data_IF_731779659985
#
_entry.id   IF_731779659985
#
_cell.length_a   1.000
_cell.length_b   1.000
_cell.length_c   1.000
_cell.angle_alpha   90.00
_cell.angle_beta   90.00
_cell.angle_gamma   90.00
#
_symmetry.space_group_name_H-M   'P 1'
#
loop_
_entity.id
_entity.type
_entity.pdbx_description
1 polymer ?
#
# COMPACT_ATOMS: atom_id res chain seq x y z
N UNK A 1 10.37 -12.45 -12.59
CA UNK A 1 10.32 -10.61 -11.68
C UNK A 1 11.81 -10.20 -11.88
N UNK A 2 13.24 -10.59 -11.95
CA UNK A 2 14.08 -10.24 -12.04
C UNK A 2 14.67 -9.21 -13.67
N UNK A 3 13.80 -9.74 -14.67
CA UNK A 3 13.73 -9.08 -15.90
C UNK A 3 13.04 -7.59 -15.78
N UNK A 4 11.98 -7.12 -15.00
CA UNK A 4 11.11 -6.36 -14.67
C UNK A 4 11.90 -5.22 -13.72
N UNK A 5 12.76 -6.03 -13.01
CA UNK A 5 13.60 -5.01 -12.31
C UNK A 5 14.77 -4.70 -12.73
N UNK A 6 15.41 -5.44 -13.47
CA UNK A 6 17.02 -4.98 -14.20
C UNK A 6 16.54 -4.55 -15.53
N UNK A 7 15.32 -4.08 -16.22
CA UNK A 7 15.08 -3.93 -17.69
C UNK A 7 15.11 -2.30 -17.49
N UNK A 8 14.97 -1.46 -15.96
CA UNK A 8 14.92 -0.21 -16.21
C UNK A 8 13.41 0.71 -16.67
N UNK A 9 12.68 -0.47 -16.93
CA UNK A 9 11.51 0.46 -17.55
C UNK A 9 10.39 1.33 -16.48
N UNK A 10 10.57 0.91 -15.37
CA UNK A 10 9.80 1.31 -14.02
C UNK A 10 10.50 1.87 -13.08
N UNK A 11 10.44 3.31 -12.41
CA UNK A 11 11.47 3.61 -11.54
C UNK A 11 10.36 4.29 -10.31
N UNK A 12 10.85 4.08 -8.92
CA UNK A 12 10.47 4.53 -7.80
C UNK A 12 10.36 5.81 -7.90
N UNK A 13 9.34 6.31 -7.60
CA UNK A 13 9.07 7.55 -7.01
C UNK A 13 10.32 8.12 -6.05
N UNK A 14 10.75 9.46 -5.86
CA UNK A 14 12.10 9.58 -5.79
C UNK A 14 11.48 10.89 -4.40
N UNK A 15 10.31 11.44 -4.65
CA UNK A 15 9.44 11.96 -3.50
C UNK A 15 7.67 12.36 -4.10
N UNK A 16 7.46 12.45 -2.80
CA UNK A 16 6.20 12.83 -3.16
C UNK A 16 5.76 13.98 -4.01
N UNK A 17 6.35 14.20 -4.78
CA UNK A 17 6.11 15.70 -5.69
C UNK A 17 4.52 16.03 -5.95
N UNK A 18 3.97 16.01 -7.17
CA UNK A 18 2.59 16.68 -7.83
C UNK A 18 2.24 14.88 -7.85
N UNK A 19 2.79 13.54 -7.95
CA UNK A 19 2.26 12.39 -8.62
C UNK A 19 1.94 11.35 -6.99
N UNK A 20 0.68 11.61 -6.62
CA UNK A 20 0.40 11.04 -5.36
C UNK A 20 -0.14 9.68 -5.54
N UNK A 21 -0.31 8.93 -6.74
CA UNK A 21 -0.56 8.01 -7.01
C UNK A 21 1.09 6.77 -7.51
N UNK A 22 2.12 7.68 -7.54
CA UNK A 22 2.98 7.19 -8.20
C UNK A 22 3.05 6.51 -9.47
N UNK A 23 2.46 7.13 -10.14
CA UNK A 23 2.08 6.17 -11.69
C UNK A 23 2.92 5.80 -12.54
N UNK A 24 4.72 6.57 -12.04
CA UNK A 24 5.62 5.76 -12.94
C UNK A 24 5.54 4.14 -12.49
N UNK A 25 5.86 4.08 -11.32
CA UNK A 25 5.63 2.85 -10.94
C UNK A 25 4.41 1.82 -11.68
N UNK A 26 3.55 2.17 -12.29
CA UNK A 26 2.37 0.96 -12.71
C UNK A 26 2.70 0.29 -13.44
N UNK A 27 2.85 -0.71 -13.09
CA UNK A 27 3.46 -2.17 -14.00
C UNK A 27 2.30 -2.61 -14.92
N UNK A 28 1.12 -1.92 -14.77
CA UNK A 28 -0.07 -2.61 -15.35
C UNK A 28 -1.12 -0.89 -14.45
N UNK A 29 -1.71 -0.40 -15.24
CA UNK A 29 -2.85 1.01 -15.12
C UNK A 29 -4.01 0.51 -15.69
N UNK A 30 -4.92 0.91 -15.39
CA UNK A 30 -6.17 0.80 -16.51
C UNK A 30 -6.26 2.09 -16.32
N UNK A 31 -6.74 2.71 -17.51
CA UNK A 31 -6.97 3.86 -17.67
C UNK A 31 -8.33 4.54 -17.52
N UNK A 32 -8.60 5.50 -16.51
CA UNK A 32 -10.07 5.42 -15.99
C UNK A 32 -10.13 7.03 -16.45
N UNK A 33 -10.97 6.92 -16.96
CA UNK A 33 -11.76 8.42 -17.45
C UNK A 33 -12.08 9.19 -16.32
N UNK A 34 -11.43 10.58 -16.50
CA UNK A 34 -11.44 11.65 -15.43
C UNK A 34 -12.58 11.68 -14.07
N UNK A 35 -13.62 11.74 -15.35
CA UNK A 35 -15.13 11.57 -14.36
C UNK A 35 -15.37 10.10 -13.47
N UNK A 36 -14.88 9.22 -14.40
CA UNK A 36 -15.27 7.63 -13.15
C UNK A 36 -14.06 7.67 -12.04
N UNK A 37 -12.57 8.20 -11.85
CA UNK A 37 -12.17 7.82 -10.85
C UNK A 37 -12.68 9.44 -10.07
N UNK A 38 -13.08 10.63 -10.51
CA UNK A 38 -13.42 11.64 -9.59
C UNK A 38 -14.84 10.99 -9.12
N UNK A 39 -15.69 10.13 -9.70
CA UNK A 39 -17.14 9.80 -9.04
C UNK A 39 -16.39 8.77 -7.91
N UNK A 40 -15.29 7.95 -8.10
CA UNK A 40 -15.14 6.95 -7.27
C UNK A 40 -14.28 7.43 -6.17
N UNK A 41 -13.32 7.94 -6.45
CA UNK A 41 -12.77 9.14 -5.15
C UNK A 41 -13.83 10.00 -4.29
N UNK A 42 -14.44 10.30 -4.83
CA UNK A 42 -15.78 11.79 -4.45
C UNK A 42 -17.19 10.54 -3.63
N UNK A 43 -17.34 9.54 -3.89
CA UNK A 43 -18.44 8.81 -3.73
C UNK A 43 -17.86 8.23 -2.44
N UNK A 44 -17.09 7.29 -2.47
CA UNK A 44 -15.91 6.91 -1.91
C UNK A 44 -15.43 7.30 -0.20
N UNK A 45 -14.79 8.62 -0.70
CA UNK A 45 -13.52 9.08 0.44
C UNK A 45 -14.50 10.20 0.91
N UNK A 46 -15.16 10.91 0.27
CA UNK A 46 -15.85 12.44 0.21
C UNK A 46 -17.09 12.29 0.89
N UNK A 47 -17.89 11.75 0.31
CA UNK A 47 -19.77 11.67 -0.24
C UNK A 47 -19.83 10.45 1.41
N UNK A 48 -19.12 9.03 1.03
CA UNK A 48 -19.80 7.88 2.60
C UNK A 48 -18.91 8.24 3.37
N UNK A 49 -17.92 9.39 3.89
CA UNK A 49 -17.52 9.48 5.02
C UNK A 49 -16.57 8.41 5.19
N UNK A 50 -15.68 8.08 4.06
CA UNK A 50 -14.58 6.62 4.24
C UNK A 50 -13.70 7.25 4.86
N UNK A 51 -13.59 7.33 6.37
CA UNK A 51 -12.27 7.86 6.95
C UNK A 51 -11.48 6.65 7.14
N UNK A 52 -9.52 7.24 6.95
CA UNK A 52 -8.94 5.76 7.10
C UNK A 52 -8.85 5.86 8.72
N UNK A 53 -9.24 4.84 9.50
CA UNK A 53 -9.02 4.55 10.25
C UNK A 53 -7.60 3.40 10.58
N UNK A 54 -7.38 3.80 12.00
CA UNK A 54 -7.52 4.56 13.00
C UNK A 54 -6.14 5.90 12.92
N UNK A 55 -6.38 7.14 13.49
CA UNK A 55 -5.55 8.10 13.26
C UNK A 55 -4.45 7.83 14.28
N UNK A 56 -4.58 6.65 14.95
CA UNK A 56 -3.18 6.19 16.27
C UNK A 56 -2.43 5.53 15.36
N UNK A 57 -2.67 4.69 14.37
CA UNK A 57 -1.74 4.09 13.44
C UNK A 57 -1.08 4.95 12.29
N UNK A 58 -1.43 5.70 11.93
CA UNK A 58 -0.94 6.96 11.19
C UNK A 58 -0.06 7.57 11.82
N UNK A 59 -0.13 7.95 12.92
CA UNK A 59 0.44 8.80 13.98
C UNK A 59 1.74 8.60 14.10
N UNK A 60 1.18 6.73 14.17
CA UNK A 60 2.38 6.14 14.87
C UNK A 60 3.54 5.73 13.73
N UNK A 61 2.82 5.84 13.03
CA UNK A 61 3.83 5.10 11.10
C UNK A 61 4.79 6.64 11.25
N UNK A 62 3.93 8.05 10.87
CA UNK A 62 4.52 9.18 11.14
C UNK A 62 5.58 9.54 12.40
N UNK A 63 5.28 8.75 13.71
CA UNK A 63 6.79 9.12 14.43
C UNK A 63 7.91 8.14 14.25
N UNK A 64 7.51 6.60 13.54
CA UNK A 64 8.35 5.62 12.29
C UNK A 64 9.39 6.27 11.78
N UNK A 65 8.55 6.63 10.49
CA UNK A 65 9.21 7.26 9.11
C UNK A 65 8.38 8.46 8.93
N UNK A 66 8.96 9.50 10.15
CA UNK A 66 8.10 10.92 9.48
C UNK A 66 8.62 11.48 7.49
N UNK A 67 10.05 10.89 7.57
CA UNK A 67 10.10 11.42 5.79
C UNK A 67 9.56 10.27 4.84
N UNK A 68 8.90 10.13 5.21
CA UNK A 68 7.93 8.23 4.47
C UNK A 68 7.17 9.52 3.26
N UNK A 69 7.79 9.12 1.93
CA UNK A 69 6.98 9.28 1.21
C UNK A 69 5.35 9.59 0.68
N UNK A 70 4.78 8.52 1.09
CA UNK A 70 3.31 7.95 1.03
C UNK A 70 2.85 8.97 1.97
N UNK A 71 3.16 9.59 3.06
CA UNK A 71 1.99 10.86 3.72
C UNK A 71 1.56 11.31 3.29
N UNK A 72 1.44 11.95 1.89
CA UNK A 72 1.34 12.92 0.94
C UNK A 72 0.28 13.00 0.46
N UNK A 73 -0.09 11.04 0.47
CA UNK A 73 -1.04 10.22 -0.74
C UNK A 73 -2.04 9.93 0.40
N UNK A 74 -1.67 9.74 1.70
CA UNK A 74 -2.51 9.40 3.01
C UNK A 74 -2.73 10.49 3.87
N UNK A 75 -2.47 11.73 3.79
CA UNK A 75 -2.66 12.72 4.79
C UNK A 75 -3.21 14.04 4.22
N UNK A 76 -4.67 14.40 4.33
CA UNK A 76 -5.27 15.34 4.02
C UNK A 76 -5.41 15.68 5.26
N UNK A 77 -4.90 16.85 6.18
CA UNK A 77 -4.86 17.45 7.56
C UNK A 77 -6.47 18.07 8.12
N UNK A 78 -7.32 17.99 6.78
CA UNK A 78 -8.74 18.44 7.30
C UNK A 78 -9.56 17.38 7.30
N UNK A 79 -9.43 15.50 6.99
CA UNK A 79 -10.59 14.91 6.98
C UNK A 79 -9.89 13.53 7.52
N UNK A 80 -8.75 13.21 7.37
CA UNK A 80 -7.92 11.72 7.33
C UNK A 80 -8.66 11.08 5.73
N UNK A 81 -8.55 12.19 4.62
CA UNK A 81 -8.87 11.26 3.68
C UNK A 81 -7.20 10.96 3.07
N UNK A 82 -7.74 9.85 1.84
CA UNK A 82 -6.46 9.72 1.16
C UNK A 82 -6.42 10.61 -0.12
N UNK A 83 -5.79 11.50 -0.56
CA UNK A 83 -5.69 12.58 -1.78
C UNK A 83 -5.38 11.64 -2.71
N UNK A 84 -4.85 10.38 -2.67
CA UNK A 84 -3.91 9.54 -3.66
C UNK A 84 -5.14 9.41 -4.86
N UNK A 85 -6.67 9.48 -4.02
CA UNK A 85 -7.89 9.12 -5.43
C UNK A 85 -9.14 10.21 -5.00
N UNK A 86 -8.58 11.09 -4.35
CA UNK A 86 -9.42 12.87 -4.43
C UNK A 86 -9.10 13.83 -5.62
N UNK A 87 -10.45 13.56 -5.76
CA UNK A 87 -10.62 14.61 -7.18
C UNK A 87 -9.97 15.96 -7.14
N UNK A 88 -10.03 16.43 -6.36
CA UNK A 88 -9.63 17.71 -6.05
C UNK A 88 -8.06 18.08 -6.11
N UNK A 89 -7.25 17.03 -5.28
CA UNK A 89 -6.11 16.37 -5.31
C UNK A 89 -5.54 16.48 -7.25
N UNK A 90 -6.28 15.33 -7.60
CA UNK A 90 -6.07 15.04 -8.86
C UNK A 90 -6.34 16.19 -9.70
N UNK A 91 -6.85 17.10 -9.84
CA UNK A 91 -7.40 18.76 -10.08
C UNK A 91 -6.27 19.22 -10.17
N UNK A 92 -5.83 19.46 -9.12
CA UNK A 92 -4.48 20.23 -8.93
C UNK A 92 -3.33 19.96 -9.11
N UNK A 93 -2.81 18.60 -9.26
CA UNK A 93 -1.93 18.20 -9.71
C UNK A 93 -2.01 17.48 -11.49
N UNK A 94 -2.66 18.30 -12.39
CA UNK A 94 -2.48 18.38 -13.64
C UNK A 94 -1.06 17.99 -14.37
N UNK A 95 -1.37 16.46 -15.03
CA UNK A 95 -0.35 15.93 -15.70
C UNK A 95 0.35 14.52 -15.46
N UNK A 96 -0.37 13.74 -14.23
CA UNK A 96 0.11 12.51 -14.30
C UNK A 96 -1.35 11.66 -14.74
N UNK A 97 -0.91 10.17 -15.47
CA UNK A 97 -1.87 9.57 -16.36
C UNK A 97 -2.96 9.49 -15.06
N UNK A 98 -4.11 9.63 -15.69
CA UNK A 98 -5.39 9.29 -14.56
C UNK A 98 -5.62 7.77 -15.06
N UNK A 99 -4.83 6.87 -14.21
CA UNK A 99 -5.02 5.26 -14.09
C UNK A 99 -5.20 5.02 -12.76
N UNK A 100 -6.00 3.61 -12.00
CA UNK A 100 -6.38 2.68 -11.59
C UNK A 100 -5.09 1.82 -11.50
N UNK A 101 -3.87 2.23 -10.30
CA UNK A 101 -3.11 1.15 -10.78
C UNK A 101 -3.71 -0.65 -10.22
N UNK A 102 -3.00 -1.37 -10.66
CA UNK A 102 -3.69 -2.51 -11.21
C UNK A 102 -2.28 -3.42 -10.57
N UNK A 103 -1.63 -2.95 -11.13
CA UNK A 103 0.57 -3.92 -10.57
C UNK A 103 1.32 -2.77 -10.56
N UNK A 104 1.94 -2.60 -9.44
CA UNK A 104 2.75 -1.52 -8.89
C UNK A 104 4.37 -2.03 -8.44
N UNK A 105 5.38 -1.14 -9.14
CA UNK A 105 7.17 -2.04 -8.75
C UNK A 105 6.63 -2.20 -7.50
N UNK A 106 6.29 -1.54 -6.19
CA UNK A 106 6.23 -2.09 -4.85
C UNK A 106 5.99 -2.86 -4.39
N UNK A 107 4.85 -3.44 -5.18
CA UNK A 107 3.99 -4.65 -4.74
C UNK A 107 5.10 -5.53 -5.41
N UNK A 108 5.73 -5.82 -6.42
CA UNK A 108 6.39 -6.72 -6.94
C UNK A 108 7.73 -6.76 -5.73
N UNK A 109 8.15 -5.87 -5.36
CA UNK A 109 9.38 -6.29 -3.82
C UNK A 109 8.93 -7.16 -3.14
N UNK A 110 7.34 -6.17 -2.42
CA UNK A 110 7.23 -7.22 -1.60
C UNK A 110 6.77 -8.36 -1.58
N UNK A 111 6.31 -9.12 -2.89
CA UNK A 111 5.85 -10.35 -3.47
C UNK A 111 7.56 -10.92 -3.54
N UNK A 112 8.42 -10.05 -3.81
CA UNK A 112 9.57 -10.96 -3.84
C UNK A 112 10.32 -11.22 -2.63
N UNK A 113 10.01 -10.00 -1.31
CA UNK A 113 10.62 -10.72 -0.35
C UNK A 113 10.08 -11.25 0.69
N UNK A 114 8.50 -11.78 0.20
CA UNK A 114 7.61 -12.73 1.19
C UNK A 114 8.03 -14.02 0.64
N UNK A 115 8.19 -14.20 -1.05
CA UNK A 115 8.50 -15.51 -1.63
C UNK A 115 9.60 -15.73 -1.45
N UNK A 116 10.83 -15.30 -0.86
CA UNK A 116 12.11 -15.46 -0.79
C UNK A 116 12.23 -16.25 0.68
N UNK A 117 11.33 -14.92 1.99
CA UNK A 117 11.04 -15.58 3.10
C UNK A 117 10.95 -16.74 3.07
N UNK A 118 9.66 -17.47 2.63
CA UNK A 118 9.14 -18.44 2.05
C UNK A 118 9.87 -19.36 1.67
N UNK A 119 10.51 -19.32 0.73
CA UNK A 119 11.76 -20.22 0.56
C UNK A 119 13.30 -20.27 1.49
N UNK A 120 13.08 -19.36 3.03
CA UNK A 120 13.94 -19.77 3.80
C UNK A 120 15.05 -18.69 3.24
N UNK A 121 15.11 -18.18 2.39
CA UNK A 121 16.04 -17.26 1.67
C UNK A 121 15.78 -15.63 2.36
N UNK A 122 16.85 -15.47 3.84
CA UNK A 122 16.47 -14.26 4.84
C UNK A 122 17.68 -13.12 3.89
N UNK A 123 18.14 -13.71 3.42
CA UNK A 123 19.23 -12.93 2.66
C UNK A 123 18.40 -11.93 1.44
N UNK A 124 18.02 -13.21 0.50
CA UNK A 124 16.88 -12.23 -0.55
C UNK A 124 15.87 -11.71 -0.01
N UNK A 125 15.30 -12.01 0.82
CA UNK A 125 14.10 -11.50 1.75
C UNK A 125 14.54 -10.20 1.98
N UNK A 126 15.82 -9.99 2.47
CA UNK A 126 16.10 -8.88 3.43
C UNK A 126 16.58 -7.72 1.77
N UNK A 127 17.24 -8.36 0.78
CA UNK A 127 17.72 -7.25 0.10
C UNK A 127 16.48 -6.40 -0.96
N UNK A 128 15.41 -7.49 -1.30
CA UNK A 128 13.76 -7.28 -1.43
C UNK A 128 13.51 -6.10 -0.80
N UNK A 129 13.26 -6.44 0.44
CA UNK A 129 12.27 -5.50 1.22
C UNK A 129 13.45 -4.14 1.72
N UNK A 130 14.62 -4.22 1.71
CA UNK A 130 15.59 -2.70 2.25
C UNK A 130 15.84 -2.02 0.80
N UNK A 131 15.51 -2.57 -0.11
CA UNK A 131 15.78 -1.84 -1.61
C UNK A 131 14.18 -1.13 -1.68
N UNK A 132 13.21 -1.76 -1.43
CA UNK A 132 12.17 -1.05 -1.11
C UNK A 132 12.07 -0.09 -0.48
N UNK A 133 12.34 -0.04 1.29
CA UNK A 133 12.18 0.54 1.72
C UNK A 133 12.91 2.06 1.85
N UNK A 134 13.86 1.80 1.46
CA UNK A 134 15.06 3.15 1.30
C UNK A 134 14.81 3.83 -0.15
N UNK A 135 13.58 3.70 -0.73
CA UNK A 135 12.70 4.01 -2.08
C UNK A 135 11.64 4.87 -1.07
N UNK A 136 10.80 4.69 -0.04
CA UNK A 136 10.03 4.86 0.53
C UNK A 136 10.09 5.89 1.65
N UNK A 137 11.33 5.99 2.64
CA UNK A 137 11.97 6.88 3.92
C UNK A 137 13.43 6.26 4.19
N UNK A 138 13.75 6.87 4.98
CA UNK A 138 15.26 6.92 5.11
C UNK A 138 15.99 6.03 6.32
N UNK A 139 14.95 5.61 7.03
CA UNK A 139 15.23 4.86 8.29
C UNK A 139 14.48 3.53 8.54
N UNK A 140 15.07 2.29 8.18
CA UNK A 140 14.26 1.39 8.29
C UNK A 140 14.91 0.64 9.72
N UNK A 141 14.01 -0.42 10.61
CA UNK A 141 14.05 -1.13 11.31
C UNK A 141 15.08 -2.34 11.19
N UNK A 142 14.95 -2.71 9.84
CA UNK A 142 15.41 -3.80 9.68
C UNK A 142 16.90 -4.27 9.32
N UNK A 143 17.47 -5.47 9.76
CA UNK A 143 18.99 -5.32 9.48
C UNK A 143 19.03 -6.47 8.34
N UNK A 144 20.06 -6.50 7.89
CA UNK A 144 20.32 -8.02 7.31
C UNK A 144 20.53 -9.11 8.02
N UNK A 145 20.76 -9.15 9.28
CA UNK A 145 20.78 -9.93 10.29
C UNK A 145 19.26 -10.53 10.62
N UNK A 146 18.32 -9.91 10.73
CA UNK A 146 16.56 -9.61 10.85
C UNK A 146 16.64 -10.85 10.73
N UNK A 147 15.86 -11.49 11.65
CA UNK A 147 14.90 -13.22 12.36
C UNK A 147 13.53 -12.65 10.71
N UNK A 148 13.36 -14.15 10.58
CA UNK A 148 12.46 -14.36 9.53
C UNK A 148 11.04 -13.52 10.16
N UNK A 149 10.97 -13.78 11.72
CA UNK A 149 9.25 -13.22 12.02
C UNK A 149 9.16 -11.34 11.72
N UNK A 150 10.64 -11.35 12.02
CA UNK A 150 10.89 -9.22 12.16
C UNK A 150 10.89 -9.16 10.30
N UNK A 151 11.23 -10.04 9.65
CA UNK A 151 10.83 -9.61 8.22
C UNK A 151 9.67 -10.06 7.80
N UNK A 152 8.97 -10.27 8.32
CA UNK A 152 7.83 -10.67 7.83
C UNK A 152 7.00 -9.86 8.21
N UNK A 153 7.27 -9.26 9.75
CA UNK A 153 6.29 -8.34 10.38
C UNK A 153 6.32 -7.02 9.79
N UNK A 154 7.86 -6.95 9.27
CA UNK A 154 8.05 -5.77 8.22
C UNK A 154 7.16 -5.52 6.79
N UNK A 155 7.82 -6.83 6.06
CA UNK A 155 6.67 -6.79 5.24
C UNK A 155 5.13 -6.61 5.43
N UNK A 156 4.57 -7.15 6.34
CA UNK A 156 3.39 -6.92 6.40
C UNK A 156 2.74 -5.23 6.95
N UNK A 157 3.74 -4.56 7.34
CA UNK A 157 3.84 -3.70 8.06
C UNK A 157 3.77 -2.16 6.50
N UNK A 158 4.58 -3.04 5.54
CA UNK A 158 5.16 -2.36 4.19
C UNK A 158 3.92 -2.38 3.03
N UNK A 159 3.04 -3.33 3.47
CA UNK A 159 1.42 -3.74 2.63
C UNK A 159 0.55 -3.15 2.86
N UNK A 160 0.23 -2.94 4.37
CA UNK A 160 -0.74 -1.82 4.80
C UNK A 160 0.03 -0.52 4.45
N UNK A 161 0.89 0.25 4.68
CA UNK A 161 1.48 1.18 3.75
C UNK A 161 1.07 1.96 2.63
N UNK A 162 1.60 0.59 1.64
CA UNK A 162 1.77 1.10 0.07
C UNK A 162 0.06 0.72 0.06
N UNK A 163 -0.57 -0.09 0.29
CA UNK A 163 -2.21 -0.69 -0.33
C UNK A 163 -3.12 -0.13 0.47
N UNK A 164 -2.91 1.18 0.89
CA UNK A 164 -3.96 1.10 2.24
C UNK A 164 -5.24 1.94 0.90
N UNK A 165 -6.48 1.36 1.61
CA UNK A 165 -7.39 1.94 1.05
C UNK A 165 -7.80 1.17 -0.58
N UNK A 166 -6.63 0.60 -0.85
CA UNK A 166 -6.94 -0.08 -2.06
C UNK A 166 -7.50 -1.30 -2.63
N UNK A 167 -8.36 -1.46 -1.30
CA UNK A 167 -8.87 -3.18 -1.23
C UNK A 167 -8.45 -4.42 -1.16
N UNK A 168 -6.50 -4.55 -1.44
CA UNK A 168 -6.03 -5.48 -1.78
C UNK A 168 -5.66 -6.01 -0.84
N UNK A 169 -5.65 -5.44 0.86
CA UNK A 169 -5.38 -5.74 2.27
C UNK A 169 -6.13 -7.03 2.73
N UNK A 170 -7.15 -6.93 2.27
CA UNK A 170 -8.11 -8.45 2.66
C UNK A 170 -7.39 -9.49 1.84
N UNK A 171 -6.85 -9.45 0.54
CA UNK A 171 -6.63 -10.55 0.14
C UNK A 171 -4.96 -10.94 0.58
N UNK A 172 -4.34 -9.82 1.40
CA UNK A 172 -3.24 -10.17 2.03
C UNK A 172 -3.36 -10.81 3.13
N UNK A 173 -4.20 -10.39 4.19
CA UNK A 173 -4.63 -10.97 5.76
C UNK A 173 -5.57 -12.36 5.05
N UNK A 174 -6.00 -12.68 4.25
CA UNK A 174 -6.68 -14.26 3.98
C UNK A 174 -5.69 -15.14 3.52
N UNK A 175 -4.52 -14.56 2.74
CA UNK A 175 -3.53 -15.57 2.28
C UNK A 175 -2.31 -15.77 3.57
N UNK A 176 -1.98 -14.95 4.31
CA UNK A 176 -1.25 -14.90 5.62
C UNK A 176 -2.33 -15.69 6.75
N UNK A 177 -3.67 -15.89 6.68
CA UNK A 177 -4.56 -16.73 7.26
C UNK A 177 -4.36 -16.23 8.63
N UNK A 178 -4.72 -14.54 8.91
CA UNK A 178 -4.51 -13.93 9.98
C UNK A 178 -5.04 -14.19 10.87
N UNK A 179 -5.42 -14.66 12.29
CA UNK A 179 -6.51 -14.84 12.85
C UNK A 179 -7.50 -13.68 13.66
N UNK A 180 -6.46 -12.14 12.96
CA UNK A 180 -6.80 -10.99 13.91
C UNK A 180 -6.80 -9.85 12.64
N UNK A 181 -7.58 -9.32 11.91
CA UNK A 181 -7.52 -7.62 11.80
C UNK A 181 -8.14 -6.63 11.83
N UNK A 182 -7.01 -5.54 11.59
CA UNK A 182 -7.82 -4.28 11.74
C UNK A 182 -8.97 -3.67 11.56
N UNK A 183 -9.83 -2.94 12.39
CA UNK A 183 -11.25 -2.56 12.04
C UNK A 183 -11.12 -1.01 11.61
N UNK A 184 -11.80 -0.57 11.16
CA UNK A 184 -12.00 0.99 10.84
C UNK A 184 -12.37 1.45 11.82
N UNK A 185 -12.37 1.10 12.93
CA UNK A 185 -12.47 2.02 14.48
C UNK A 185 -11.37 1.54 15.78
N UNK A 186 -10.52 0.92 14.85
CA UNK A 186 -9.39 0.75 15.79
C UNK A 186 -8.90 -0.68 16.92
N UNK A 187 -10.33 -0.91 16.87
CA UNK A 187 -10.74 -2.26 17.23
C UNK A 187 -10.16 -3.89 16.14
N UNK A 188 -9.46 -5.08 16.87
CA UNK A 188 -9.23 -6.23 15.78
C UNK A 188 -11.07 -7.18 15.39
N UNK A 189 -10.55 -7.37 14.44
CA UNK A 189 -11.67 -8.24 13.99
C UNK A 189 -11.16 -10.08 14.33
N UNK A 190 -11.35 -10.47 14.75
CA UNK A 190 -10.97 -11.98 14.87
C UNK A 190 -11.96 -12.66 13.83
N UNK A 191 -10.50 -13.34 12.95
CA UNK A 191 -11.06 -13.72 12.02
C UNK A 191 -11.19 -15.64 12.08
N UNK A 192 -12.08 -15.78 11.47
CA UNK A 192 -12.01 -17.20 10.94
C UNK A 192 -11.26 -17.87 9.29
N UNK A 193 -11.26 -19.11 9.18
CA UNK A 193 -11.57 -19.47 7.82
C UNK A 193 -12.86 -18.81 6.31
N UNK A 194 -14.21 -19.50 7.59
CA UNK A 194 -14.92 -18.91 6.97
C UNK A 194 -15.40 -17.85 6.51
N UNK A 195 -14.83 -16.31 7.53
CA UNK A 195 -15.26 -15.14 7.45
C UNK A 195 -14.26 -14.68 6.29
N UNK A 196 -13.41 -15.22 6.04
CA UNK A 196 -12.52 -14.90 4.27
C UNK A 196 -13.27 -15.62 3.37
N UNK A 197 -14.51 -16.28 3.83
CA UNK A 197 -15.09 -16.68 2.68
C UNK A 197 -16.65 -15.95 2.07
N UNK A 198 -16.44 -15.36 0.93
CA UNK A 198 -17.65 -14.14 0.43
C UNK A 198 -18.74 -15.38 0.46
N UNK A 199 -20.10 -15.03 1.00
CA UNK A 199 -21.39 -16.04 0.84
C UNK A 199 -21.62 -16.02 -0.55
N UNK A 200 -22.25 -17.36 -0.88
CA UNK A 200 -22.57 -16.89 -2.18
C UNK A 200 -24.12 -15.83 -2.25
N UNK A 201 -24.39 -15.60 -2.87
CA UNK A 201 -25.96 -14.68 -2.70
C UNK A 201 -26.60 -15.77 -2.67
N UNK A 202 -27.94 -16.23 -2.28
CA UNK A 202 -28.94 -16.33 -2.04
C UNK A 202 -29.73 -15.89 -3.42
N UNK A 203 -30.06 -16.84 -4.73
CA UNK A 203 -31.07 -16.49 -5.21
C UNK A 203 -32.45 -16.42 -4.54
#
# INVERSE_FOLDING_TARGET
>A
MDEILEGGYFSFATSAGTDLAFSREHLLGLPSPKEGLQALGYTLFRDKGVVLSPIVQVEEWKQEAPDDIRFRSMNNTLQNLLPKYDSLSIAVFSGAPQQIPYIMLGEIYLIGAEAALKLNDLSGAYAYLSTFVDKRFSKTSIVETSTATELMEEIERQYIREFLGEGQLFYCYKRWNLSSIPSYDGRNIEMTKAKYVWPIPAN
#
